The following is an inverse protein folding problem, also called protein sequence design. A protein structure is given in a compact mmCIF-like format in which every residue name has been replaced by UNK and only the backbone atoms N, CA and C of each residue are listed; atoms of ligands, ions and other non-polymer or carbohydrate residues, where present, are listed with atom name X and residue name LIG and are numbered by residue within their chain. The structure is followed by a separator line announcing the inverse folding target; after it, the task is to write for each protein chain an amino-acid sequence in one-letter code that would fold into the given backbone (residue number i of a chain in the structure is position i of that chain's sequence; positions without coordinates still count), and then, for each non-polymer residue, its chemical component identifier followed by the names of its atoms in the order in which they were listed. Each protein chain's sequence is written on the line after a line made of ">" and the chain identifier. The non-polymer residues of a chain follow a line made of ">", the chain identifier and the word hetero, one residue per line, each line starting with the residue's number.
data_IF_660029446689
#
_entry.id   IF_660029446689
#
_cell.length_a   1.000
_cell.length_b   1.000
_cell.length_c   1.000
_cell.angle_alpha   90.00
_cell.angle_beta   90.00
_cell.angle_gamma   90.00
#
_symmetry.space_group_name_H-M   'P 1'
#
loop_
_entity.id
_entity.type
_entity.pdbx_description
1 polymer ?
#
# COMPACT_ATOMS: atom_id res chain seq x y z
N UNK A 1 -4.22 -15.46 2.64
CA UNK A 1 -5.56 -15.89 1.70
C UNK A 1 -6.46 -15.60 3.07
N UNK A 2 -7.83 -15.18 2.29
CA UNK A 2 -8.59 -14.24 2.71
C UNK A 2 -9.56 -14.59 3.63
N UNK A 3 -9.73 -15.86 3.38
CA UNK A 3 -10.72 -16.56 4.59
C UNK A 3 -10.45 -17.47 5.93
N UNK A 4 -8.79 -17.74 5.61
CA UNK A 4 -8.46 -17.99 7.04
C UNK A 4 -7.25 -17.28 7.54
N UNK A 5 -6.93 -16.16 7.09
CA UNK A 5 -5.70 -15.41 7.29
C UNK A 5 -4.26 -16.12 6.63
N UNK A 6 -4.28 -17.36 6.40
CA UNK A 6 -3.04 -18.40 5.57
C UNK A 6 -1.78 -17.17 5.06
N UNK A 7 -0.91 -17.29 5.90
CA UNK A 7 0.07 -17.05 4.86
C UNK A 7 0.47 -18.17 3.84
N UNK A 8 -0.03 -17.92 2.75
CA UNK A 8 0.58 -19.25 2.12
C UNK A 8 2.25 -18.84 0.83
N UNK A 9 2.83 -17.71 1.24
CA UNK A 9 3.81 -17.35 0.68
C UNK A 9 4.32 -15.71 1.08
N UNK A 10 5.61 -15.81 1.72
CA UNK A 10 6.24 -14.55 2.02
C UNK A 10 7.50 -14.61 1.73
N UNK A 11 7.95 -13.50 1.57
CA UNK A 11 9.70 -12.95 0.97
C UNK A 11 9.56 -11.62 1.10
N UNK A 12 10.79 -11.85 2.65
CA UNK A 12 11.38 -10.54 3.21
C UNK A 12 12.20 -9.75 2.40
N UNK A 13 13.14 -10.22 1.21
CA UNK A 13 14.11 -9.55 0.55
C UNK A 13 14.37 -9.99 -0.62
N UNK A 14 15.43 -9.63 -1.67
CA UNK A 14 15.67 -10.09 -2.58
C UNK A 14 17.27 -10.29 -2.95
N UNK A 15 17.79 -11.39 -3.54
CA UNK A 15 19.37 -11.12 -3.60
C UNK A 15 20.14 -11.39 -1.79
N UNK A 16 19.41 -12.26 -0.81
CA UNK A 16 20.33 -12.42 0.03
C UNK A 16 21.04 -13.43 -0.22
N UNK A 17 22.43 -13.17 0.78
CA UNK A 17 23.37 -14.02 0.35
C UNK A 17 23.21 -15.69 0.98
N UNK A 18 23.56 -16.77 0.68
CA UNK A 18 23.03 -17.87 0.57
C UNK A 18 24.05 -18.58 2.29
N UNK A 19 24.07 -17.59 3.10
CA UNK A 19 25.12 -17.85 4.11
C UNK A 19 23.80 -17.40 5.18
N UNK A 20 22.92 -16.35 5.12
CA UNK A 20 21.97 -15.96 5.80
C UNK A 20 21.28 -16.57 6.24
N UNK A 21 20.98 -17.53 7.52
CA UNK A 21 19.85 -18.49 7.73
C UNK A 21 19.07 -17.15 8.94
N UNK A 22 17.59 -17.23 8.98
CA UNK A 22 17.16 -16.67 9.70
C UNK A 22 17.36 -14.90 9.87
N UNK A 23 17.86 -14.39 8.42
CA UNK A 23 17.80 -12.68 8.90
C UNK A 23 16.49 -11.88 8.59
N UNK A 24 17.22 -10.52 8.94
CA UNK A 24 16.16 -9.62 9.03
C UNK A 24 14.41 -9.73 8.04
N UNK A 25 13.63 -10.20 8.14
CA UNK A 25 12.42 -10.06 7.47
C UNK A 25 11.63 -9.01 7.28
N UNK A 26 12.19 -8.16 6.01
CA UNK A 26 11.18 -7.05 5.75
C UNK A 26 9.69 -6.95 5.38
N UNK A 27 9.48 -8.19 4.65
CA UNK A 27 7.75 -8.15 5.00
C UNK A 27 6.76 -8.27 6.30
N UNK A 28 7.52 -8.74 7.28
CA UNK A 28 6.99 -7.95 8.44
C UNK A 28 7.28 -7.06 9.09
N UNK A 29 8.22 -6.47 8.63
CA UNK A 29 8.94 -5.11 9.92
C UNK A 29 8.19 -3.79 9.28
N UNK A 30 7.83 -2.95 10.67
CA UNK A 30 6.76 -1.94 10.54
C UNK A 30 7.99 -0.70 10.46
N UNK A 31 9.11 -0.63 10.30
CA UNK A 31 10.21 0.55 10.32
C UNK A 31 9.90 1.72 8.74
N UNK A 32 8.99 1.14 8.01
CA UNK A 32 9.17 1.75 7.00
C UNK A 32 7.53 2.17 6.30
N UNK A 33 7.60 3.30 5.42
CA UNK A 33 6.43 4.14 5.47
C UNK A 33 5.31 3.20 4.31
N UNK A 34 4.22 2.79 4.23
CA UNK A 34 2.91 2.38 3.86
C UNK A 34 2.09 3.60 3.12
N UNK A 35 2.16 4.81 3.39
CA UNK A 35 1.99 6.05 2.60
C UNK A 35 0.26 5.83 2.16
N UNK A 36 0.12 6.12 0.56
CA UNK A 36 -1.13 6.23 0.46
C UNK A 36 -2.20 4.82 0.75
N UNK A 37 -1.26 3.60 0.57
CA UNK A 37 -1.81 2.24 1.34
C UNK A 37 -2.86 2.55 2.85
N UNK A 38 -2.22 3.19 3.30
CA UNK A 38 -3.38 3.51 4.51
C UNK A 38 -4.55 4.00 4.50
N UNK A 39 -5.19 4.72 3.17
CA UNK A 39 -5.82 5.83 3.01
C UNK A 39 -7.33 5.01 3.28
N UNK A 40 -7.36 3.61 2.61
CA UNK A 40 -8.73 2.64 2.25
C UNK A 40 -9.15 2.00 4.09
N UNK A 41 -8.06 2.25 4.82
CA UNK A 41 -7.78 1.69 6.54
C UNK A 41 -8.21 2.40 7.28
N UNK A 42 -7.46 3.85 6.97
CA UNK A 42 -7.42 4.91 7.70
C UNK A 42 -8.56 5.74 7.64
N UNK A 43 -8.47 5.95 6.60
CA UNK A 43 -10.02 7.22 6.60
C UNK A 43 -10.59 6.65 6.02
N UNK A 44 -11.38 5.98 4.43
CA UNK A 44 -12.21 5.89 3.78
C UNK A 44 -12.98 4.90 4.45
N UNK A 45 -12.48 3.86 5.17
CA UNK A 45 -13.32 2.47 5.36
C UNK A 45 -13.82 3.08 6.77
N UNK A 46 -13.12 3.69 7.54
CA UNK A 46 -14.04 4.61 9.31
C UNK A 46 -14.67 5.68 8.59
N UNK A 47 -14.76 6.10 7.49
CA UNK A 47 -16.05 7.17 7.20
C UNK A 47 -17.33 6.02 6.72
N UNK A 48 -16.90 5.28 5.88
CA UNK A 48 -17.88 4.75 5.18
C UNK A 48 -18.77 3.65 7.22
N UNK A 49 -17.64 3.22 7.37
CA UNK A 49 -18.19 2.66 8.49
C UNK A 49 -19.11 3.38 10.07
N UNK A 50 -18.44 4.43 9.95
CA UNK A 50 -18.71 5.52 11.22
C UNK A 50 -19.84 6.34 11.21
N UNK A 51 -19.50 7.19 9.76
CA UNK A 51 -20.30 8.10 9.43
C UNK A 51 -21.27 8.12 8.34
N UNK A 52 -21.17 6.45 8.00
CA UNK A 52 -22.10 5.86 7.08
C UNK A 52 -22.24 7.10 5.45
N UNK A 53 -20.98 7.27 5.04
CA UNK A 53 -21.01 8.32 3.90
C UNK A 53 -21.21 6.92 2.88
N UNK A 54 -22.05 7.98 1.81
CA UNK A 54 -21.55 7.35 0.21
C UNK A 54 -20.63 7.51 0.01
N UNK A 55 -20.44 6.58 -1.31
CA UNK A 55 -18.86 6.86 -1.94
C UNK A 55 -19.33 8.07 -2.70
N UNK A 56 -20.57 8.53 -3.04
CA UNK A 56 -20.89 9.69 -4.15
C UNK A 56 -20.59 10.81 -2.83
N UNK A 57 -20.58 10.72 -1.62
CA UNK A 57 -20.61 12.11 -1.15
C UNK A 57 -19.20 12.73 -1.40
N UNK A 58 -19.75 14.43 -1.61
CA UNK A 58 -18.57 14.85 -2.59
C UNK A 58 -17.63 15.44 -1.28
N UNK A 59 -16.70 15.95 -1.52
CA UNK A 59 -15.15 16.20 -0.54
C UNK A 59 -14.69 17.09 -1.32
N UNK A 60 -13.85 18.52 -0.59
CA UNK A 60 -13.46 19.34 -0.85
C UNK A 60 -11.68 18.98 -1.07
N UNK A 61 -11.18 19.13 -2.14
CA UNK A 61 -9.82 18.82 -2.92
C UNK A 61 -9.51 19.88 -3.15
N UNK A 62 -8.90 21.22 -2.29
CA UNK A 62 -8.18 22.14 -2.36
C UNK A 62 -7.24 22.48 -1.33
N UNK A 63 -6.96 23.59 -1.32
CA UNK A 63 -5.52 24.12 -0.09
C UNK A 63 -5.93 24.25 1.22
N UNK A 64 -5.14 23.44 1.72
CA UNK A 64 -5.31 22.83 3.12
C UNK A 64 -4.41 22.51 3.85
N UNK A 65 -4.47 22.81 5.42
CA UNK A 65 -3.30 22.43 6.45
C UNK A 65 -3.82 21.16 7.07
N UNK A 66 -3.03 20.78 7.78
CA UNK A 66 -3.57 20.00 9.18
C UNK A 66 -3.64 20.88 9.95
N UNK A 67 -4.75 20.41 10.66
CA UNK A 67 -5.70 21.31 11.45
C UNK A 67 -4.76 21.62 13.21
N UNK A 68 -4.82 22.68 13.39
CA UNK A 68 -4.09 23.42 14.41
C UNK A 68 -2.58 23.68 13.97
N UNK A 69 -2.10 23.77 12.53
CA UNK A 69 -1.10 24.02 11.97
C UNK A 69 -1.02 25.07 10.90
N UNK A 70 -0.12 25.40 10.57
CA UNK A 70 0.57 26.27 8.95
C UNK A 70 0.81 24.94 7.72
N UNK A 71 1.07 23.94 8.49
CA UNK A 71 1.78 22.85 7.79
C UNK A 71 0.50 22.63 6.93
N UNK A 72 1.23 22.70 5.00
CA UNK A 72 0.02 22.31 3.74
C UNK A 72 -0.35 20.99 4.05
N UNK A 73 -1.38 20.51 3.43
CA UNK A 73 -1.41 18.78 3.01
C UNK A 73 -1.74 19.15 1.33
N UNK A 74 0.30 18.91 0.68
CA UNK A 74 0.12 18.52 -0.51
C UNK A 74 -0.56 17.44 -1.03
N UNK A 75 -0.63 17.68 -2.15
CA UNK A 75 -1.01 16.36 -3.17
C UNK A 75 0.40 16.01 -3.88
N UNK A 76 -0.18 14.55 -4.60
CA UNK A 76 1.38 14.42 -5.25
C UNK A 76 1.64 14.69 -6.47
N UNK A 77 1.13 15.44 -6.71
CA UNK A 77 0.33 16.18 -8.03
C UNK A 77 0.71 17.53 -8.22
N UNK A 78 0.73 18.10 -6.79
CA UNK A 78 0.75 19.35 -6.84
C UNK A 78 -0.58 20.31 -7.26
N UNK A 79 -1.39 19.69 -7.43
CA UNK A 79 -2.64 20.17 -7.88
C UNK A 79 -3.90 20.19 -7.25
N UNK A 80 -5.24 20.41 -7.17
CA UNK A 80 -6.39 20.60 -6.88
C UNK A 80 -7.21 20.17 -7.27
N UNK A 81 -8.26 19.41 -7.11
CA UNK A 81 -9.53 19.06 -7.98
C UNK A 81 -10.56 19.94 -7.99
N UNK A 82 -11.15 20.92 -6.70
CA UNK A 82 -11.61 21.44 -6.42
C UNK A 82 -13.23 20.36 -5.61
N UNK A 83 -14.45 20.20 -5.92
CA UNK A 83 -15.35 19.20 -5.25
C UNK A 83 -15.36 18.20 -5.88
N UNK A 84 -15.13 16.90 -5.56
CA UNK A 84 -15.14 15.90 -5.87
C UNK A 84 -15.70 14.65 -5.24
N UNK A 85 -15.67 13.16 -5.86
CA UNK A 85 -16.60 12.44 -4.67
C UNK A 85 -15.75 11.79 -4.31
N UNK A 86 -16.21 11.37 -3.11
CA UNK A 86 -15.24 10.06 -2.12
C UNK A 86 -14.29 8.60 -2.61
N UNK A 87 -14.91 8.49 -3.98
CA UNK A 87 -14.67 7.85 -5.19
C UNK A 87 -13.72 7.88 -5.63
N UNK A 88 -13.79 9.38 -6.84
CA UNK A 88 -12.79 10.17 -7.09
C UNK A 88 -11.86 10.45 -6.24
N UNK A 89 -11.76 10.97 -5.11
CA UNK A 89 -10.57 10.94 -3.90
C UNK A 89 -9.76 9.99 -3.84
N UNK A 90 -10.30 8.55 -3.72
CA UNK A 90 -9.76 7.25 -3.35
C UNK A 90 -8.75 7.28 -4.51
N UNK A 91 -9.51 6.88 -5.66
CA UNK A 91 -9.19 6.22 -7.03
C UNK A 91 -7.62 7.11 -7.50
N UNK A 92 -7.65 8.55 -7.41
CA UNK A 92 -6.88 9.43 -7.53
C UNK A 92 -5.90 9.85 -6.59
N UNK A 93 -5.82 8.92 -5.05
CA UNK A 93 -5.00 8.92 -4.45
C UNK A 93 -4.76 10.76 -4.21
N UNK A 94 -6.02 11.06 -3.37
CA UNK A 94 -5.72 12.76 -3.02
C UNK A 94 -5.48 12.78 -1.86
N UNK A 95 -4.91 13.30 -0.92
CA UNK A 95 -3.96 13.85 0.42
C UNK A 95 -4.88 14.60 1.01
N UNK A 96 -5.54 15.94 0.41
CA UNK A 96 -6.48 16.79 1.65
C UNK A 96 -7.43 15.69 1.68
N UNK A 97 -8.30 15.01 0.65
CA UNK A 97 -9.59 14.02 1.44
C UNK A 97 -9.59 13.53 2.45
N UNK A 98 -8.43 12.70 2.17
CA UNK A 98 -7.95 11.57 3.08
C UNK A 98 -8.06 12.10 4.66
N UNK A 99 -7.16 13.71 4.58
CA UNK A 99 -6.48 14.11 6.26
C UNK A 99 -7.76 14.32 6.55
N UNK A 100 -8.69 15.48 5.99
CA UNK A 100 -10.03 15.91 6.10
C UNK A 100 -11.19 14.61 6.49
N UNK A 101 -11.34 13.15 5.89
CA UNK A 101 -11.78 12.09 6.32
C UNK A 101 -11.25 11.99 8.06
N UNK A 102 -10.27 11.70 7.96
CA UNK A 102 -9.48 11.39 9.42
C UNK A 102 -10.15 12.31 10.33
N UNK A 103 -9.91 13.33 9.96
CA UNK A 103 -10.82 14.52 10.99
C UNK A 103 -12.09 14.64 10.95
N UNK A 104 -13.17 14.15 10.28
CA UNK A 104 -14.04 13.89 10.27
C UNK A 104 -14.59 12.88 11.01
N UNK A 105 -13.69 11.46 11.02
CA UNK A 105 -14.44 10.42 11.57
C UNK A 105 -13.67 10.28 12.97
N UNK A 106 -12.51 11.21 13.18
CA UNK A 106 -11.89 11.48 15.01
C UNK A 106 -10.77 10.17 15.14
N UNK A 107 -9.68 10.66 15.68
CA UNK A 107 -9.22 9.85 15.74
C UNK A 107 -8.80 8.64 16.52
N UNK A 108 -9.85 8.78 17.70
CA UNK A 108 -10.15 7.56 18.55
C UNK A 108 -10.93 6.32 17.59
N UNK A 109 -11.97 6.75 16.67
CA UNK A 109 -12.43 5.82 16.22
C UNK A 109 -11.51 5.19 14.86
N UNK A 110 -10.76 6.07 14.27
CA UNK A 110 -9.58 5.49 13.35
C UNK A 110 -8.55 4.34 14.18
N UNK A 111 -8.01 4.70 15.25
CA UNK A 111 -7.50 3.89 15.89
C UNK A 111 -8.34 2.78 16.45
N UNK A 112 -8.96 2.53 16.89
CA UNK A 112 -10.13 1.44 17.21
C UNK A 112 -10.38 0.41 15.41
N UNK A 113 -10.59 1.25 14.19
CA UNK A 113 -10.63 0.47 13.25
C UNK A 113 -9.36 -0.06 12.56
N UNK A 114 -8.57 0.32 12.91
CA UNK A 114 -6.84 0.45 12.40
C UNK A 114 -6.50 -1.11 13.46
N UNK A 115 -7.01 -1.07 14.96
CA UNK A 115 -6.80 -1.89 15.64
C UNK A 115 -7.71 -3.14 15.46
N UNK A 116 -8.92 -3.28 15.36
CA UNK A 116 -9.86 -4.27 14.81
C UNK A 116 -9.27 -5.16 13.37
N UNK A 117 -7.79 -3.80 12.65
CA UNK A 117 -7.19 -4.47 11.47
C UNK A 117 -5.87 -5.14 11.29
N UNK A 118 -5.42 -5.06 12.91
CA UNK A 118 -4.41 -5.57 13.17
C UNK A 118 -3.17 -4.69 13.02
N UNK A 119 -3.24 -3.50 13.07
CA UNK A 119 -2.83 -2.33 13.02
C UNK A 119 -2.76 -1.32 14.49
N UNK A 120 -1.49 -1.03 15.04
CA UNK A 120 -1.55 -0.32 15.97
C UNK A 120 -0.75 0.85 15.73
N UNK A 121 -1.11 2.04 16.74
CA UNK A 121 0.07 3.52 16.68
C UNK A 121 0.23 3.45 18.36
N UNK A 122 1.10 4.26 18.41
CA UNK A 122 1.24 4.15 20.41
C UNK A 122 0.37 5.63 20.51
N UNK A 123 0.64 6.33 19.78
CA UNK A 123 -0.02 8.24 19.28
C UNK A 123 -0.93 7.73 18.32
N UNK A 124 -1.92 8.40 17.04
CA UNK A 124 -2.41 8.50 15.97
C UNK A 124 -2.22 9.82 15.89
N UNK A 125 -1.53 10.27 14.66
CA UNK A 125 -2.01 11.76 14.31
C UNK A 125 -2.52 11.72 12.83
N UNK A 126 -2.68 13.14 12.55
CA UNK A 126 -3.72 13.38 10.99
C UNK A 126 -2.69 13.22 9.78
N UNK A 127 -1.28 13.05 9.76
CA UNK A 127 -0.49 12.85 9.20
C UNK A 127 -0.71 11.39 8.69
N UNK A 128 -0.89 10.17 9.58
CA UNK A 128 -1.49 8.90 9.62
C UNK A 128 -2.03 8.49 8.67
N UNK A 129 -2.90 9.30 8.34
CA UNK A 129 -4.60 9.50 7.07
C UNK A 129 -3.14 8.94 5.69
N UNK A 130 -2.05 9.54 5.77
CA UNK A 130 -1.50 9.33 4.48
C UNK A 130 -0.30 8.27 4.41
N UNK A 131 -0.03 7.93 5.76
CA UNK A 131 1.55 7.69 5.92
C UNK A 131 1.43 6.13 7.49
N UNK A 132 2.24 5.61 7.27
CA UNK A 132 2.37 4.26 8.30
C UNK A 132 3.16 4.55 9.51
N UNK A 133 4.12 5.70 9.28
CA UNK A 133 5.19 5.83 10.35
C UNK A 133 5.02 6.38 11.72
N UNK A 134 4.76 5.71 12.42
CA UNK A 134 5.20 6.22 14.28
C UNK A 134 5.99 6.66 15.10
N UNK A 135 5.85 7.66 15.98
CA UNK A 135 6.50 8.20 17.31
C UNK A 135 7.62 6.33 17.34
N UNK A 136 6.86 5.42 17.61
CA UNK A 136 7.48 4.13 18.33
C UNK A 136 7.57 3.24 18.06
N UNK A 137 9.45 3.38 16.94
CA UNK A 137 9.58 1.99 16.15
C UNK A 137 9.83 0.93 17.06
N UNK A 138 9.10 0.17 17.54
CA UNK A 138 9.42 -1.08 17.65
C UNK A 138 10.09 -2.30 16.93
N UNK A 139 9.57 -1.95 15.33
CA UNK A 139 9.48 -2.94 14.23
C UNK A 139 8.81 -3.86 13.89
N UNK A 140 7.97 -4.22 14.71
CA UNK A 140 7.02 -5.62 14.68
C UNK A 140 5.11 -4.80 15.42
N UNK A 141 5.14 -4.33 15.87
CA UNK A 141 3.67 -3.78 16.84
C UNK A 141 2.99 -2.35 16.34
N UNK A 142 3.83 -1.54 16.42
CA UNK A 142 3.49 -0.52 16.12
C UNK A 142 3.57 -0.31 14.28
N UNK A 143 2.69 0.67 13.83
CA UNK A 143 2.92 0.70 11.98
C UNK A 143 2.73 -0.46 11.20
N UNK A 144 2.50 -0.53 9.90
CA UNK A 144 2.49 -1.10 9.06
C UNK A 144 3.29 -1.79 8.61
N UNK A 145 3.37 -3.39 8.16
CA UNK A 145 4.12 -3.99 7.37
C UNK A 145 3.13 -4.92 6.15
N UNK A 146 4.35 -5.62 5.42
CA UNK A 146 3.26 -6.09 4.28
C UNK A 146 2.99 -7.24 4.94
N UNK A 147 2.74 -7.90 5.94
CA UNK A 147 2.26 -8.97 6.49
C UNK A 147 0.84 -8.19 7.22
N UNK A 148 0.98 -7.16 7.58
CA UNK A 148 -0.39 -6.62 8.10
C UNK A 148 -1.05 -5.80 7.10
N UNK A 149 -0.40 -5.42 5.93
CA UNK A 149 -1.53 -4.49 5.11
C UNK A 149 -2.05 -6.04 4.19
N UNK A 150 -1.25 -6.81 4.04
CA UNK A 150 -2.30 -8.02 3.68
C UNK A 150 -3.36 -8.32 4.54
N UNK A 151 -3.23 -8.80 5.44
CA UNK A 151 -4.27 -9.20 6.45
C UNK A 151 -5.51 -7.86 6.05
N UNK A 152 -5.28 -6.69 6.76
CA UNK A 152 -6.41 -5.55 6.41
C UNK A 152 -6.81 -5.65 5.30
N UNK A 153 -6.04 -5.80 3.96
CA UNK A 153 -6.65 -5.73 2.65
C UNK A 153 -7.77 -7.44 2.76
N UNK A 154 -7.31 -8.31 3.60
CA UNK A 154 -8.23 -9.53 2.67
C UNK A 154 -9.78 -9.08 3.99
N UNK A 155 -9.55 -8.67 4.97
CA UNK A 155 -11.03 -7.69 5.04
C UNK A 155 -12.02 -7.32 4.47
N UNK A 156 -11.43 -6.51 3.69
CA UNK A 156 -11.93 -5.86 2.57
C UNK A 156 -12.42 -7.17 1.62
N UNK A 157 -11.56 -7.78 1.32
CA UNK A 157 -11.74 -9.33 -0.01
C UNK A 157 -13.09 -9.75 0.64
N UNK A 158 -13.11 -10.34 2.04
CA UNK A 158 -14.22 -11.46 2.34
C UNK A 158 -15.22 -10.93 2.76
N UNK A 159 -15.49 -9.10 2.90
CA UNK A 159 -16.71 -8.92 3.28
C UNK A 159 -16.66 -8.52 4.66
N UNK A 160 -15.44 -8.27 5.88
CA UNK A 160 -15.00 -7.50 6.49
C UNK A 160 -14.91 -8.15 8.00
N UNK A 161 -14.58 -9.56 7.72
CA UNK A 161 -13.46 -10.40 8.93
C UNK A 161 -12.34 -10.31 8.79
N UNK A 162 -11.27 -9.55 9.66
CA UNK A 162 -9.65 -9.29 10.22
C UNK A 162 -9.45 -11.22 10.12
N UNK A 163 -8.49 -11.91 9.52
CA UNK A 163 -7.94 -13.03 10.39
C UNK A 163 -6.75 -12.49 10.12
N UNK A 164 -6.20 -12.87 11.36
CA UNK A 164 -4.85 -12.80 12.03
C UNK A 164 -3.72 -14.17 11.08
N UNK A 165 -2.74 -13.02 10.92
CA UNK A 165 -1.73 -13.94 10.12
C UNK A 165 -1.41 -15.48 10.78
N UNK A 166 -1.64 -16.21 9.79
CA UNK A 166 -1.38 -18.01 10.29
C UNK A 166 -0.23 -18.20 9.56
N UNK A 167 0.80 -18.58 10.31
CA UNK A 167 1.93 -18.99 9.80
C UNK A 167 2.12 -20.76 9.77
N UNK A 168 1.12 -21.12 10.78
CA UNK A 168 1.35 -23.02 11.37
C UNK A 168 -0.11 -23.21 11.66
N UNK A 169 -0.95 -24.41 11.10
CA UNK A 169 -2.04 -24.58 11.22
C UNK A 169 -1.73 -26.43 12.22
N UNK A 170 -0.95 -26.94 12.55
CA UNK A 170 -0.87 -28.34 13.67
C UNK A 170 0.81 -27.96 13.58
N UNK A 171 0.89 -28.60 15.26
CA UNK A 171 2.45 -29.12 15.63
C UNK A 171 2.22 -30.49 16.12
N UNK A 172 2.99 -31.33 15.41
CA UNK A 172 2.98 -32.78 16.21
C UNK A 172 4.07 -33.52 17.14
N UNK A 173 4.09 -33.25 17.96
CA UNK A 173 4.95 -33.43 19.33
C UNK A 173 5.87 -35.00 19.33
N UNK A 174 6.76 -35.22 20.02
CA UNK A 174 7.72 -36.77 19.84
C UNK A 174 6.72 -37.30 20.59
N UNK A 175 5.91 -37.15 20.84
CA UNK A 175 5.12 -38.48 21.74
C UNK A 175 3.48 -38.53 21.10
N UNK A 176 3.59 -38.43 19.76
CA UNK A 176 2.54 -38.16 19.26
C UNK A 176 1.07 -37.43 19.72
N UNK A 177 1.50 -36.34 20.28
CA UNK A 177 0.24 -35.77 20.38
C UNK A 177 0.30 -34.66 19.45
N UNK A 178 -0.81 -33.78 19.29
CA UNK A 178 -1.12 -33.22 18.28
C UNK A 178 -1.74 -31.75 18.69
N UNK A 179 -1.33 -30.63 18.21
CA UNK A 179 -1.66 -28.81 18.73
C UNK A 179 -2.04 -28.89 17.59
N UNK A 180 -3.54 -28.13 16.89
CA UNK A 180 -4.34 -27.96 16.07
C UNK A 180 -4.59 -26.19 16.27
N UNK A 181 -4.35 -25.63 15.02
CA UNK A 181 -4.95 -24.00 15.33
C UNK A 181 -5.54 -23.37 14.11
N UNK A 182 -7.36 -23.15 14.81
CA UNK A 182 -7.74 -22.76 13.64
C UNK A 182 -7.86 -21.03 13.52
N UNK A 183 -8.21 -20.60 12.48
CA UNK A 183 -8.23 -19.16 12.17
C UNK A 183 -8.85 -18.04 12.92
N UNK A 184 -7.91 -17.89 13.86
CA UNK A 184 -8.07 -16.43 14.71
C UNK A 184 -8.87 -15.38 14.07
N UNK A 185 -9.91 -14.93 13.97
CA UNK A 185 -11.08 -14.27 12.88
C UNK A 185 -12.35 -13.28 14.15
N UNK A 186 -11.96 -11.84 13.38
CA UNK A 186 -13.07 -10.97 13.97
C UNK A 186 -13.72 -10.12 13.05
N UNK A 187 -14.78 -9.81 12.96
CA UNK A 187 -15.10 -8.84 12.34
C UNK A 187 -14.81 -7.08 12.75
N UNK A 188 -14.12 -6.92 11.53
CA UNK A 188 -13.34 -5.69 11.74
C UNK A 188 -14.54 -4.43 11.08
N UNK A 189 -15.65 -4.83 10.51
CA UNK A 189 -16.13 -3.67 9.76
C UNK A 189 -17.34 -4.57 9.00
N UNK A 190 -18.55 -3.47 8.64
CA UNK A 190 -19.48 -4.17 8.04
C UNK A 190 -19.49 -4.68 6.39
N UNK A 191 -20.11 -5.91 6.19
CA UNK A 191 -19.93 -5.63 4.57
C UNK A 191 -20.25 -4.81 3.48
N UNK A 192 -21.05 -4.18 3.90
CA UNK A 192 -20.96 -2.67 3.32
C UNK A 192 -20.13 -1.73 2.87
N UNK A 193 -19.50 -1.46 4.34
CA UNK A 193 -18.16 -1.04 3.98
C UNK A 193 -16.95 -1.48 3.45
N UNK A 194 -17.00 -3.16 3.84
CA UNK A 194 -15.64 -4.11 2.58
C UNK A 194 -16.37 -3.61 1.43
N UNK A 195 -17.35 -3.63 0.78
CA UNK A 195 -18.02 -3.46 -0.90
C UNK A 195 -17.63 -2.39 -1.10
N UNK A 196 -17.77 -1.19 -0.54
CA UNK A 196 -17.70 0.02 -0.66
C UNK A 196 -16.20 0.49 -1.08
N UNK A 197 -15.23 -0.12 -0.25
CA UNK A 197 -14.13 0.24 -0.40
C UNK A 197 -13.49 -0.69 -1.67
N UNK A 198 -14.15 -1.76 -1.72
CA UNK A 198 -13.52 -2.92 -2.85
C UNK A 198 -14.40 -2.15 -4.26
N UNK A 199 -15.59 -1.75 -4.06
CA UNK A 199 -16.03 -1.29 -5.65
C UNK A 199 -15.37 0.30 -6.05
N UNK A 200 -14.10 0.73 -4.74
CA UNK A 200 -13.54 2.02 -5.20
C UNK A 200 -12.30 1.42 -5.93
N UNK A 201 -12.13 0.58 -5.29
CA UNK A 201 -10.41 0.33 -5.33
C UNK A 201 -10.42 -0.42 -6.50
N UNK A 202 -11.49 -1.46 -7.30
CA UNK A 202 -11.62 -1.79 -8.49
C UNK A 202 -11.19 -0.46 -9.56
N UNK A 203 -11.41 0.23 -9.57
CA UNK A 203 -11.46 1.88 -10.02
C UNK A 203 -10.13 2.46 -9.90
N UNK A 204 -9.07 2.04 -8.66
CA UNK A 204 -7.74 2.59 -8.99
C UNK A 204 -7.07 1.40 -9.89
N UNK A 205 -7.27 0.27 -10.30
CA UNK A 205 -6.45 -0.41 -11.56
C UNK A 205 -7.29 -0.38 -12.77
N UNK A 206 -8.64 0.00 -12.70
CA UNK A 206 -8.90 0.31 -14.43
C UNK A 206 -8.92 1.72 -15.10
N UNK A 207 -8.90 3.13 -13.94
CA UNK A 207 -8.64 4.26 -14.03
C UNK A 207 -7.96 5.54 -13.47
N UNK A 208 -7.36 4.46 -12.44
CA UNK A 208 -6.82 5.14 -11.34
C UNK A 208 -5.60 5.58 -11.31
N UNK A 209 -4.65 5.39 -9.73
CA UNK A 209 -3.44 5.70 -9.65
C UNK A 209 -2.31 3.85 -9.92
N UNK A 210 -3.04 2.80 -10.52
CA UNK A 210 -2.80 1.43 -10.14
C UNK A 210 -2.88 0.75 -11.44
N UNK A 211 -3.17 1.44 -12.52
CA UNK A 211 -3.09 0.77 -13.94
C UNK A 211 -2.24 -0.08 -14.23
N UNK A 212 -0.66 -0.11 -13.48
CA UNK A 212 0.10 -0.76 -14.08
C UNK A 212 -0.04 -2.39 -13.54
N UNK A 213 -0.95 -2.80 -12.81
CA UNK A 213 -1.77 -3.64 -11.57
C UNK A 213 -2.72 -4.67 -12.10
N UNK A 214 -2.76 -4.16 -13.39
CA UNK A 214 -3.87 -4.68 -14.08
C UNK A 214 -3.99 -6.44 -14.43
N UNK A 215 -4.54 -6.90 -14.50
CA UNK A 215 -4.92 -8.05 -14.99
C UNK A 215 -5.96 -8.65 -15.75
N UNK A 216 -5.74 -7.99 -17.15
CA UNK A 216 -7.46 -8.34 -17.79
C UNK A 216 -8.41 -9.40 -17.12
N UNK A 217 -9.42 -9.48 -16.93
CA UNK A 217 -10.28 -10.70 -17.01
C UNK A 217 -10.53 -11.38 -15.50
N UNK A 218 -9.45 -10.53 -14.34
CA UNK A 218 -9.39 -10.94 -13.10
C UNK A 218 -10.35 -9.92 -12.37
N UNK A 219 -10.98 -10.49 -11.02
CA UNK A 219 -11.78 -9.67 -10.19
C UNK A 219 -10.81 -9.41 -9.18
N UNK A 220 -10.02 -8.22 -9.29
CA UNK A 220 -9.32 -7.41 -8.68
C UNK A 220 -9.50 -6.17 -7.70
N UNK A 221 -9.18 -5.70 -6.86
CA UNK A 221 -9.24 -4.33 -6.19
C UNK A 221 -7.87 -4.02 -5.81
N UNK A 222 -7.19 -2.77 -5.30
CA UNK A 222 -6.13 -2.31 -5.15
C UNK A 222 -5.61 -0.66 -5.16
N UNK A 223 -4.53 -1.33 -4.22
CA UNK A 223 -4.18 0.81 -3.95
C UNK A 223 -2.73 0.56 -4.14
N UNK A 224 -2.03 2.04 -5.04
CA UNK A 224 -0.47 2.28 -5.01
C UNK A 224 -0.34 2.92 -2.95
N UNK A 225 1.10 2.91 -3.14
CA UNK A 225 1.42 3.75 -1.95
C UNK A 225 2.74 4.55 -2.53
N UNK A 226 3.60 5.41 -2.22
CA UNK A 226 4.34 6.46 -2.39
C UNK A 226 4.49 7.09 -0.61
N UNK A 227 5.88 7.09 0.04
CA UNK A 227 6.17 7.60 1.04
C UNK A 227 7.33 8.70 0.09
N UNK A 228 7.70 9.49 1.12
CA UNK A 228 7.93 10.83 0.68
C UNK A 228 9.38 11.28 1.47
N UNK A 229 10.25 11.70 1.03
CA UNK A 229 11.63 11.92 1.96
C UNK A 229 10.98 13.34 2.67
N UNK A 230 11.74 14.01 3.62
CA UNK A 230 11.84 15.10 4.06
C UNK A 230 12.37 16.09 3.29
N UNK A 231 12.23 17.73 3.46
CA UNK A 231 12.64 18.24 2.71
C UNK A 231 14.16 18.82 3.27
N UNK A 232 14.59 18.13 4.26
CA UNK A 232 16.35 18.27 5.05
C UNK A 232 16.50 16.78 4.49
N UNK A 233 16.23 15.58 3.66
CA UNK A 233 16.41 14.47 2.82
C UNK A 233 16.79 15.02 1.61
N UNK A 234 15.16 15.53 0.83
CA UNK A 234 15.49 16.19 -0.03
C UNK A 234 16.82 17.05 -0.96
N UNK A 235 17.12 17.55 0.26
CA UNK A 235 18.52 18.67 0.41
C UNK A 235 19.28 17.93 0.55
N UNK A 236 19.98 16.83 0.85
CA UNK A 236 20.85 15.71 1.25
C UNK A 236 20.93 15.09 -0.55
N UNK A 237 19.88 14.93 -0.80
CA UNK A 237 19.66 14.45 -2.54
C UNK A 237 20.04 15.31 -3.47
N UNK A 238 20.32 16.50 -3.19
CA UNK A 238 20.27 17.60 -4.40
C UNK A 238 18.95 17.53 -5.05
N UNK A 239 17.90 17.14 -5.19
CA UNK A 239 16.90 16.98 -5.94
C UNK A 239 15.43 17.21 -4.97
N UNK A 240 13.99 17.55 -5.49
CA UNK A 240 12.79 17.84 -4.40
C UNK A 240 11.57 17.13 -5.75
N UNK A 241 12.54 15.94 -6.16
CA UNK A 241 11.05 15.07 -6.44
C UNK A 241 11.86 14.18 -7.54
N UNK A 242 10.88 13.02 -8.00
CA UNK A 242 11.31 12.03 -9.04
C UNK A 242 11.94 10.83 -8.37
N UNK A 243 12.38 11.22 -6.96
CA UNK A 243 12.66 10.27 -5.86
C UNK A 243 11.76 9.86 -4.60
N UNK A 244 11.70 8.72 -4.26
CA UNK A 244 10.94 8.25 -3.13
C UNK A 244 11.53 7.25 -2.04
N UNK A 245 11.42 7.40 -1.23
CA UNK A 245 12.06 6.37 -0.01
C UNK A 245 11.56 4.87 -0.39
N UNK A 246 10.43 5.04 0.11
CA UNK A 246 8.89 3.66 -0.53
C UNK A 246 8.13 3.56 -1.40
N UNK A 247 7.93 2.74 -2.57
CA UNK A 247 7.23 2.30 -3.28
C UNK A 247 6.44 1.27 -2.66
N UNK A 248 5.34 1.30 -3.15
CA UNK A 248 4.58 0.24 -2.62
C UNK A 248 2.50 -0.25 -3.53
N UNK A 249 2.31 -1.52 -2.88
CA UNK A 249 1.17 -2.02 -4.20
C UNK A 249 0.47 -2.87 -2.93
N UNK A 250 -0.92 -2.33 -2.76
CA UNK A 250 -1.78 -3.68 -1.82
C UNK A 250 -2.83 -4.23 -2.31
N UNK A 251 -3.11 -5.24 -2.68
CA UNK A 251 -4.28 -5.72 -3.57
C UNK A 251 -4.78 -6.83 -3.40
N UNK A 252 -5.96 -7.21 -3.74
CA UNK A 252 -7.07 -8.54 -3.73
C UNK A 252 -7.55 -8.78 -4.95
N UNK A 253 -7.68 -10.10 -4.83
CA UNK A 253 -9.18 -10.75 -5.23
C UNK A 253 -10.13 -11.66 -4.03
N UNK A 254 -10.91 -11.98 -4.27
CA UNK A 254 -11.99 -13.14 -3.05
C UNK A 254 -11.28 -14.13 -2.68
N UNK A 255 -9.89 -14.34 -2.99
CA UNK A 255 -8.83 -15.69 -2.67
C UNK A 255 -8.17 -15.32 -1.85
N UNK A 256 -7.20 -14.16 -2.62
CA UNK A 256 -5.92 -13.71 -2.12
C UNK A 256 -5.86 -12.23 -2.09
N UNK A 257 -5.07 -11.86 -0.65
CA UNK A 257 -4.54 -10.18 -0.55
C UNK A 257 -2.83 -10.56 -0.17
N UNK A 258 -2.19 -9.76 -1.13
CA UNK A 258 -0.98 -9.40 -1.36
C UNK A 258 -0.55 -7.85 -1.04
N UNK A 259 0.41 -7.52 -0.10
CA UNK A 259 1.13 -6.48 -0.32
C UNK A 259 2.18 -6.29 -0.49
N UNK A 260 2.78 -5.36 -1.45
CA UNK A 260 4.66 -5.42 -1.71
C UNK A 260 4.76 -4.02 -1.18
N UNK A 261 5.81 -4.37 -0.72
CA UNK A 261 6.94 -3.31 -0.44
C UNK A 261 8.17 -3.17 -1.74
N UNK A 262 8.75 -2.00 -1.70
CA UNK A 262 9.94 -1.69 -2.51
C UNK A 262 10.55 -0.44 -2.44
N UNK A 263 12.08 -0.71 -1.91
CA UNK A 263 12.97 0.62 -1.32
C UNK A 263 14.04 -0.29 -1.03
N UNK A 264 15.29 0.52 -0.89
CA UNK A 264 16.42 -0.03 -0.45
C UNK A 264 16.72 0.35 0.71
N UNK A 265 17.72 -0.59 1.03
CA UNK A 265 17.82 -1.01 2.68
C UNK A 265 18.21 0.57 3.80
N UNK A 266 19.26 1.19 2.76
CA UNK A 266 19.63 2.15 3.53
C UNK A 266 18.72 3.22 2.95
N UNK A 267 17.65 3.79 3.41
CA UNK A 267 16.76 4.78 3.03
C UNK A 267 17.00 6.03 2.02
N UNK A 268 18.28 6.66 2.39
CA UNK A 268 19.11 7.65 1.39
C UNK A 268 18.85 6.68 -0.07
N UNK A 269 19.11 5.49 -0.44
CA UNK A 269 18.92 5.72 -1.51
C UNK A 269 18.08 5.67 -2.26
N UNK A 270 17.53 5.96 -3.09
CA UNK A 270 16.02 6.66 -3.57
C UNK A 270 15.62 5.62 -4.67
N UNK A 271 14.16 5.24 -4.23
CA UNK A 271 13.42 4.68 -5.70
C UNK A 271 13.77 5.96 -6.44
N UNK A 272 13.61 5.93 -7.93
CA UNK A 272 13.04 6.86 -9.10
C UNK A 272 12.08 6.72 -9.57
N UNK A 273 11.69 7.63 -9.98
CA UNK A 273 10.22 7.28 -10.71
C UNK A 273 10.55 6.18 -11.85
N UNK A 274 12.03 6.18 -12.90
CA UNK A 274 11.78 4.84 -13.38
C UNK A 274 11.63 3.49 -12.94
N UNK A 275 11.81 3.28 -11.60
CA UNK A 275 11.78 2.24 -10.96
C UNK A 275 10.61 1.93 -9.98
N UNK A 276 9.38 2.95 -10.31
CA UNK A 276 7.90 3.30 -9.11
C UNK A 276 7.10 2.00 -9.45
N UNK A 277 7.47 1.49 -10.79
CA UNK A 277 6.50 0.45 -11.13
C UNK A 277 6.40 -1.00 -10.27
N UNK A 278 7.24 -1.21 -9.93
CA UNK A 278 8.03 -2.45 -9.94
C UNK A 278 7.01 -3.05 -8.18
N UNK A 279 6.81 -2.65 -8.05
CA UNK A 279 5.84 -2.74 -6.83
C UNK A 279 4.38 -3.68 -6.95
N UNK A 280 4.24 -2.73 -7.91
CA UNK A 280 3.32 -3.34 -8.86
C UNK A 280 3.25 -4.59 -9.65
N UNK A 281 4.09 -4.16 -10.61
CA UNK A 281 4.34 -5.64 -11.17
C UNK A 281 4.58 -6.50 -10.62
N UNK A 282 5.38 -6.96 -9.54
CA UNK A 282 5.64 -8.00 -8.10
C UNK A 282 4.11 -8.47 -8.02
N UNK A 283 2.89 -7.36 -7.70
CA UNK A 283 2.05 -8.01 -7.26
C UNK A 283 1.67 -8.43 -8.20
N UNK A 284 1.08 -7.82 -9.84
CA UNK A 284 0.64 -7.94 -11.21
C UNK A 284 0.87 -9.92 -11.14
N UNK A 285 2.35 -9.85 -11.19
CA UNK A 285 2.61 -11.50 -11.92
C UNK A 285 2.34 -12.45 -10.69
N UNK A 286 2.54 -12.38 -9.49
CA UNK A 286 2.64 -13.25 -8.09
C UNK A 286 0.83 -13.55 -8.25
N UNK A 287 -0.16 -12.05 -8.60
CA UNK A 287 -1.50 -12.60 -8.18
C UNK A 287 -2.35 -13.35 -9.34
N UNK A 288 -1.49 -13.36 -10.56
CA UNK A 288 -1.81 -13.57 -12.33
C UNK A 288 -1.51 -15.34 -11.85
N UNK A 289 -0.46 -15.27 -11.03
CA UNK A 289 0.46 -17.00 -11.22
C UNK A 289 -1.03 -17.62 -9.74
N UNK A 290 -0.82 -17.36 -8.58
CA UNK A 290 -1.92 -17.83 -7.53
C UNK A 290 -3.54 -17.11 -7.80
N UNK A 291 -3.64 -16.81 -8.58
CA UNK A 291 -5.24 -16.43 -9.32
C UNK A 291 -5.81 -17.65 -9.91
N UNK A 292 -4.80 -18.25 -10.97
CA UNK A 292 -4.51 -19.62 -12.19
C UNK A 292 -5.31 -20.87 -12.07
N UNK A 293 -5.58 -20.99 -10.51
CA UNK A 293 -5.93 -22.50 -9.81
C UNK A 293 -6.83 -22.26 -8.82
N UNK A 294 -7.97 -20.84 -8.85
CA UNK A 294 -8.91 -21.11 -7.66
C UNK A 294 -10.04 -20.35 -8.57
N UNK A 295 -10.92 -20.11 -8.05
CA UNK A 295 -12.38 -19.90 -8.54
C UNK A 295 -12.25 -17.77 -9.28
N UNK A 296 -12.64 -17.63 -9.99
CA UNK A 296 -12.04 -16.28 -10.14
C UNK A 296 -14.15 -16.27 -10.44
N UNK A 297 -14.89 -15.48 -9.05
CA UNK A 297 -15.81 -15.17 -9.23
C UNK A 297 -15.38 -13.35 -8.61
N UNK A 298 -16.84 -12.74 -8.78
CA UNK A 298 -17.23 -11.04 -8.56
C UNK A 298 -17.95 -11.43 -7.35
N UNK A 299 -17.03 -10.02 -6.25
CA UNK A 299 -18.02 -9.67 -4.97
C UNK A 299 -19.61 -9.03 -5.51
N UNK A 300 -20.06 -9.82 -5.18
CA UNK A 300 -22.10 -9.78 -4.70
C UNK A 300 -22.23 -8.30 -3.80
N UNK A 301 -22.98 -7.29 -4.45
CA UNK A 301 -23.31 -6.25 -3.39
C UNK A 301 -24.10 -6.59 -2.33
N UNK A 302 -24.19 -5.95 -1.35
CA UNK A 302 -24.46 -6.67 0.27
C UNK A 302 -25.94 -5.62 -0.04
N UNK A 303 -26.94 -6.59 0.71
CA UNK A 303 -28.38 -5.83 0.83
C UNK A 303 -28.50 -4.72 1.13
N UNK A 304 -27.55 -4.40 1.98
CA UNK A 304 -27.58 -3.12 2.61
C UNK A 304 -27.50 -1.78 1.79
N UNK A 305 -26.68 -1.79 0.90
CA UNK A 305 -26.81 -1.17 -0.34
C UNK A 305 -27.42 -1.03 -1.35
N UNK A 306 -26.97 0.23 -2.53
CA UNK A 306 -27.89 0.46 -3.63
C UNK A 306 -27.02 1.17 -4.03
N UNK A 307 -27.12 1.07 -5.81
CA UNK A 307 -26.10 1.41 -6.91
C UNK A 307 -26.95 2.76 -7.46
N UNK A 308 -26.74 3.90 -7.89
CA UNK A 308 -27.24 4.91 -8.43
C UNK A 308 -25.86 5.95 -9.00
N UNK A 309 -25.91 5.66 -10.48
CA UNK A 309 -25.21 5.85 -11.67
C UNK A 309 -23.53 5.20 -11.65
N UNK A 310 -22.48 5.51 -10.84
CA UNK A 310 -21.52 5.08 -10.36
C UNK A 310 -21.07 4.69 -8.86
N UNK A 311 -22.19 5.46 -8.48
CA UNK A 311 -21.86 5.18 -6.53
C UNK A 311 -22.61 4.82 -5.83
N UNK A 312 -22.76 4.28 -4.97
CA UNK A 312 -23.00 3.53 -3.66
C UNK A 312 -23.29 4.17 -2.44
N UNK A 313 -24.73 3.86 -1.89
CA UNK A 313 -25.23 4.28 -1.07
C UNK A 313 -25.58 3.39 0.21
N UNK A 314 -26.44 3.69 1.42
CA UNK A 314 -26.64 3.05 2.39
C UNK A 314 -28.37 3.16 1.50
N UNK A 315 -28.88 2.03 1.84
CA UNK A 315 -30.14 1.78 1.72
C UNK A 315 -31.24 2.41 2.94
N UNK A 316 -30.58 3.20 4.23
CA UNK A 316 -31.78 3.97 4.98
C UNK A 316 -31.50 5.23 4.62
N UNK A 317 -30.31 5.72 3.85
CA UNK A 317 -30.27 6.88 3.34
C UNK A 317 -31.21 7.30 2.46
N UNK A 318 -31.21 6.93 1.51
CA UNK A 318 -32.31 7.04 0.67
C UNK A 318 -34.20 7.03 1.05
N UNK A 319 -34.17 5.79 2.29
CA UNK A 319 -35.98 6.49 2.63
C UNK A 319 -35.72 7.86 3.33
N UNK A 320 -34.61 8.18 3.94
CA UNK A 320 -35.09 9.94 4.66
C UNK A 320 -35.00 10.62 3.28
N UNK A 321 -34.68 10.51 2.41
CA UNK A 321 -35.36 11.66 1.12
C UNK A 321 -37.09 11.31 0.98
N UNK A 322 -37.83 12.29 0.80
CA UNK A 322 -39.10 12.60 0.20
C UNK A 322 -39.16 12.28 -1.35
N UNK A 323 -39.86 11.42 -1.22
CA UNK A 323 -40.29 11.55 -2.76
C UNK A 323 -41.35 12.25 -3.28
N UNK A 324 -40.25 13.14 -4.11
CA UNK A 324 -41.08 15.09 -4.53
C UNK A 324 -41.67 14.28 -5.54
N UNK A 325 -42.62 13.85 -5.72
CA UNK A 325 -43.16 13.37 -7.00
C UNK A 325 -43.40 14.58 -7.85
N UNK A 326 -42.65 14.23 -8.94
CA UNK A 326 -42.11 14.73 -10.10
C UNK A 326 -43.17 15.17 -11.13
N UNK A 327 -44.63 16.07 -11.20
CA UNK A 327 -45.93 16.10 -11.81
C UNK A 327 -45.94 14.95 -13.37
N UNK A 328 -46.50 14.31 -13.50
CA UNK A 328 -46.71 13.63 -15.14
C UNK A 328 -46.98 14.56 -15.92
N UNK A 329 -46.27 15.65 -16.26
CA UNK A 329 -46.89 16.16 -17.52
C UNK A 329 -47.12 14.78 -18.63
N UNK A 330 -48.03 14.67 -18.87
CA UNK A 330 -48.26 14.27 -20.36
C UNK A 330 -47.98 15.13 -21.62
N UNK A 331 -47.35 14.54 -22.34
CA UNK A 331 -46.74 15.07 -23.81
C UNK A 331 -47.91 15.49 -25.27
N UNK A 332 -47.70 16.02 -25.94
CA UNK A 332 -48.11 16.12 -27.25
C UNK A 332 -47.24 16.08 -27.48
N UNK A 333 -46.82 14.80 -28.88
CA UNK A 333 -46.25 14.65 -29.65
C UNK A 333 -46.38 16.21 -30.97
N UNK A 334 -45.35 16.71 -31.85
CA UNK A 334 -44.83 17.86 -33.27
C UNK A 334 -44.09 16.77 -34.06
N UNK A 335 -44.30 16.99 -35.18
CA UNK A 335 -44.23 16.04 -36.32
C UNK A 335 -42.39 16.25 -37.11
N UNK A 336 -41.74 15.43 -37.70
CA UNK A 336 -40.98 16.05 -37.65
C UNK A 336 -41.11 16.76 -39.15
N UNK A 337 -40.23 17.39 -40.32
CA UNK A 337 -40.61 18.17 -41.04
C UNK A 337 -39.23 18.51 -41.87
N UNK A 338 -39.03 18.07 -42.91
CA UNK A 338 -37.27 18.48 -43.57
C UNK A 338 -37.92 18.93 -44.90
N UNK A 339 -37.32 20.39 -44.97
CA UNK A 339 -37.15 21.03 -46.18
C UNK A 339 -36.30 21.94 -46.39
N UNK A 340 -35.15 22.42 -47.61
CA UNK A 340 -34.01 22.57 -47.72
C UNK A 340 -33.06 23.84 -47.91
N UNK A 341 -32.04 23.98 -48.53
CA UNK A 341 -30.70 25.30 -48.57
C UNK A 341 -31.41 26.13 -49.64
N UNK A 342 -30.66 27.35 -49.93
CA UNK A 342 -29.82 27.79 -50.60
C UNK A 342 -29.95 28.85 -50.74
N UNK A 343 -28.13 29.33 -51.30
CA UNK A 343 -27.56 30.74 -51.42
C UNK A 343 -27.85 31.96 -50.56
N UNK A 344 -27.30 33.21 -50.62
CA UNK A 344 -25.55 33.22 -51.36
C UNK A 344 -25.26 34.77 -50.75
N UNK A 345 -24.12 35.18 -51.10
CA UNK A 345 -22.76 35.21 -51.78
C UNK A 345 -21.39 35.30 -50.73
N UNK A 346 -20.48 35.39 -51.91
CA UNK A 346 -19.30 35.31 -51.46
C UNK A 346 -18.89 37.04 -51.42
N UNK A 347 -17.93 37.49 -50.66
CA UNK A 347 -16.76 38.57 -50.71
C UNK A 347 -15.54 38.74 -50.28
N UNK A 348 -14.47 38.64 -50.89
CA UNK A 348 -13.02 38.48 -50.83
C UNK A 348 -12.12 39.66 -50.61
N UNK A 349 -11.04 39.27 -49.84
CA UNK A 349 -9.87 39.58 -49.45
C UNK A 349 -8.60 38.77 -49.02
N UNK A 350 -7.25 38.55 -50.01
CA UNK A 350 -6.43 37.69 -49.66
C UNK A 350 -4.82 38.29 -49.35
N UNK A 351 -4.23 37.86 -48.39
CA UNK A 351 -2.85 37.92 -48.50
C UNK A 351 -2.17 36.35 -48.80
N UNK A 352 -0.93 36.36 -49.27
CA UNK A 352 0.03 35.58 -49.34
C UNK A 352 0.39 34.69 -48.31
N UNK A 353 0.66 33.35 -48.49
CA UNK A 353 1.53 32.30 -47.69
C UNK A 353 2.69 32.37 -48.84
N UNK A 354 4.16 31.99 -48.40
CA UNK A 354 5.00 31.68 -49.13
C UNK A 354 5.20 30.15 -48.61
N UNK A 355 5.94 29.51 -49.53
CA UNK A 355 5.96 27.83 -49.69
C UNK A 355 7.39 27.31 -49.57
N UNK A 356 8.56 26.91 -49.40
CA UNK A 356 9.48 26.49 -49.52
C UNK A 356 9.77 24.72 -49.15
N UNK A 357 9.38 24.32 -50.68
CA UNK A 357 9.19 22.89 -50.66
C UNK A 357 10.80 21.87 -51.68
N UNK A 358 10.99 20.77 -51.12
CA UNK A 358 12.18 20.01 -50.79
C UNK A 358 11.78 18.78 -50.63
N UNK A 359 11.69 17.85 -51.80
CA UNK A 359 12.17 16.42 -52.08
C UNK A 359 13.38 15.57 -51.83
N UNK A 360 13.75 14.73 -52.00
CA UNK A 360 13.74 13.02 -51.67
C UNK A 360 14.43 12.57 -51.06
N UNK A 361 14.66 11.19 -50.69
CA UNK A 361 14.63 10.25 -51.34
C UNK A 361 14.38 8.73 -50.84
N UNK A 362 14.78 7.72 -51.66
CA UNK A 362 14.35 6.25 -50.60
C UNK A 362 15.71 5.22 -51.48
N UNK A 363 15.69 3.97 -51.20
CA UNK A 363 16.89 3.29 -51.56
C UNK A 363 18.14 3.31 -50.49
N UNK A 364 19.13 2.46 -50.50
CA UNK A 364 18.94 1.19 -50.57
C UNK A 364 20.35 -0.20 -49.91
N UNK A 365 20.23 -0.98 -48.82
CA UNK A 365 21.49 -1.76 -48.57
C UNK A 365 22.68 -1.07 -48.36
N UNK A 366 23.85 -2.23 -47.60
CA UNK A 366 23.91 -2.96 -47.32
C UNK A 366 25.09 -3.55 -46.55
N UNK A 367 25.19 -5.25 -45.94
CA UNK A 367 26.25 -5.22 -44.97
C UNK A 367 27.70 -5.91 -44.99
N UNK A 368 28.25 -6.10 -44.15
CA UNK A 368 29.21 -6.97 -43.82
C UNK A 368 30.13 -6.35 -42.32
N UNK A 369 30.38 -6.86 -41.62
CA UNK A 369 31.35 -8.00 -40.79
C UNK A 369 32.89 -7.93 -41.21
N UNK A 370 33.57 -8.43 -40.71
CA UNK A 370 34.12 -9.13 -39.41
C UNK A 370 35.22 -8.74 -38.54
N UNK A 371 35.70 -9.02 -37.36
CA UNK A 371 36.73 -9.53 -36.86
C UNK A 371 37.86 -9.03 -36.10
N UNK A 372 38.65 -8.88 -35.92
CA UNK A 372 39.27 -9.73 -34.55
C UNK A 372 40.39 -9.14 -33.65
N UNK A 373 40.11 -10.15 -32.16
CA UNK A 373 41.61 -10.19 -31.19
C UNK A 373 42.24 -8.92 -31.27
N UNK A 374 42.75 -8.76 -29.81
CA UNK A 374 43.37 -9.54 -28.70
C UNK A 374 45.10 -9.80 -28.54
N UNK A 375 45.89 -8.66 -28.09
CA UNK A 375 46.74 -9.31 -27.10
C UNK A 375 47.76 -8.58 -26.15
N UNK A 376 48.82 -8.74 -25.31
CA UNK A 376 48.80 -9.25 -24.12
C UNK A 376 49.79 -8.55 -22.91
N UNK A 377 49.74 -8.31 -21.74
CA UNK A 377 50.97 -8.14 -21.19
C UNK A 377 51.66 -7.41 -21.33
N UNK A 378 52.83 -6.94 -20.09
CA UNK A 378 52.95 -7.05 -18.93
C UNK A 378 53.70 -6.00 -18.04
N UNK A 379 53.81 -5.49 -16.79
CA UNK A 379 54.83 -5.34 -15.98
C UNK A 379 55.28 -4.02 -16.23
N UNK A 380 55.93 -3.51 -15.55
CA UNK A 380 56.76 -3.22 -13.80
C UNK A 380 56.40 -1.96 -13.28
N UNK A 381 56.59 -2.51 -11.79
CA UNK A 381 56.76 -1.54 -11.29
C UNK A 381 57.81 -1.08 -10.60
N UNK A 382 58.05 0.47 -10.11
CA UNK A 382 58.90 0.62 -8.95
C UNK A 382 59.01 2.30 -8.37
N UNK A 383 59.26 2.62 -7.50
CA UNK A 383 59.11 4.02 -6.47
C UNK A 383 60.39 4.35 -6.08
N UNK A 384 61.03 5.17 -5.71
CA UNK A 384 60.91 6.03 -4.58
C UNK A 384 60.46 7.08 -4.34
N UNK A 385 60.14 8.36 -3.20
CA UNK A 385 61.01 8.97 -2.33
C UNK A 385 61.00 10.44 -2.87
N UNK A 386 60.96 11.46 -2.71
CA UNK A 386 60.49 12.30 -1.31
C UNK A 386 60.86 13.75 -0.78
N UNK A 387 59.83 14.08 -0.48
CA UNK A 387 60.29 15.59 0.19
C UNK A 387 59.32 16.14 1.16
N UNK A 388 59.36 17.21 2.10
CA UNK A 388 58.52 17.62 3.49
C UNK A 388 59.02 18.92 3.46
N UNK A 389 57.83 18.68 4.69
CA UNK A 389 57.51 20.12 5.58
C UNK A 389 56.78 19.42 6.63
N UNK A 390 56.88 19.53 8.36
CA UNK A 390 56.12 19.33 9.52
C UNK A 390 56.32 20.22 10.04
N UNK A 391 56.14 19.06 11.38
CA UNK A 391 56.17 19.98 12.73
C UNK A 391 54.01 20.49 13.43
N UNK A 392 53.81 20.28 14.44
CA UNK A 392 54.75 19.16 15.62
C UNK A 392 53.21 18.83 16.75
N UNK A 393 53.70 17.64 17.32
CA UNK A 393 53.27 16.77 18.35
C UNK A 393 52.90 18.02 19.48
N UNK A 394 52.30 17.57 20.49
CA UNK A 394 52.38 16.48 21.65
C UNK A 394 51.61 15.48 22.33
N UNK A 395 52.02 14.54 22.63
CA UNK A 395 51.45 13.29 23.43
C UNK A 395 51.06 13.45 25.08
N UNK A 396 50.50 12.41 25.48
CA UNK A 396 50.47 11.76 25.83
C UNK A 396 49.72 10.52 27.08
N UNK A 397 49.93 9.41 26.88
CA UNK A 397 49.89 8.36 27.96
C UNK A 397 48.16 7.92 28.07
N UNK A 398 47.96 6.23 27.87
CA UNK A 398 46.98 5.27 28.42
C UNK A 398 47.65 5.03 30.14
N UNK A 399 46.06 4.55 30.55
CA UNK A 399 46.68 3.19 31.14
C UNK A 399 45.68 2.26 30.73
N UNK A 400 45.52 1.06 31.17
CA UNK A 400 45.08 -0.08 31.10
C UNK A 400 44.27 -0.65 32.47
N UNK A 401 43.04 -1.22 32.14
CA UNK A 401 42.41 -2.06 33.64
C UNK A 401 41.17 -2.81 32.69
N UNK A 402 41.34 -3.74 33.39
CA UNK A 402 40.25 -5.26 32.85
C UNK A 402 39.30 -5.67 33.79
N UNK A 403 38.28 -5.69 33.11
CA UNK A 403 36.95 -6.28 34.12
C UNK A 403 36.34 -7.41 33.10
N UNK A 404 35.97 -8.29 33.57
CA UNK A 404 35.64 -9.48 32.99
C UNK A 404 33.82 -9.60 33.93
N UNK A 405 32.93 -9.76 32.56
CA UNK A 405 31.68 -10.19 33.26
C UNK A 405 31.24 -11.37 34.23
N UNK A 406 30.62 -11.66 34.97
CA UNK A 406 30.02 -13.18 35.30
C UNK A 406 29.81 -14.07 34.82
N UNK A 407 29.59 -15.18 34.58
CA UNK A 407 29.21 -16.18 33.94
C UNK A 407 27.33 -16.40 35.01
N UNK A 408 26.82 -17.20 34.67
CA UNK A 408 25.45 -16.82 35.20
C UNK A 408 25.13 -18.96 35.26
N UNK A 409 25.05 -18.83 36.73
CA UNK A 409 24.49 -21.15 36.76
C UNK A 409 22.75 -21.21 36.79
N UNK A 410 23.07 -22.33 36.55
CA UNK A 410 21.94 -22.83 36.23
C UNK A 410 20.88 -23.16 37.76
N UNK A 411 19.78 -23.30 37.50
CA UNK A 411 18.81 -23.57 39.10
C UNK A 411 18.93 -25.40 38.99
N UNK A 412 18.81 -25.59 40.29
CA UNK A 412 18.79 -26.68 40.83
C UNK A 412 17.96 -27.02 41.47
N UNK A 413 17.26 -28.84 40.37
CA UNK A 413 15.76 -29.24 41.03
C UNK A 413 15.57 -29.34 42.39
N UNK A 414 16.03 -29.09 43.40
CA UNK A 414 15.87 -29.72 44.63
C UNK A 414 14.32 -30.98 45.02
N UNK A 415 14.88 -31.58 44.99
CA UNK A 415 13.34 -32.87 45.23
C UNK A 415 13.50 -32.89 47.08
N UNK A 416 12.28 -32.54 47.97
CA UNK A 416 12.21 -33.30 48.94
C UNK A 416 10.97 -33.65 49.43
N UNK A 417 11.36 -34.82 50.02
CA UNK A 417 9.89 -35.91 50.60
C UNK A 417 9.18 -35.56 52.01
N UNK A 418 8.07 -35.85 51.74
CA UNK A 418 7.46 -35.49 52.82
C UNK A 418 6.54 -36.97 52.80
N UNK A 419 6.64 -37.31 53.90
CA UNK A 419 5.47 -38.77 54.39
C UNK A 419 4.22 -37.95 55.02
N UNK A 420 3.03 -38.33 54.81
CA UNK A 420 1.91 -38.17 55.74
C UNK A 420 0.90 -39.50 55.59
N UNK A 421 0.24 -39.69 56.50
CA UNK A 421 -0.68 -40.87 56.71
C UNK A 421 -2.23 -40.86 56.38
N UNK A 422 -2.89 -41.85 55.91
CA UNK A 422 -4.22 -42.61 56.38
C UNK A 422 -4.56 -43.35 55.36
N UNK A 423 -5.53 -44.14 56.10
CA UNK A 423 -6.55 -45.00 55.42
C UNK A 423 -7.71 -44.56 54.74
N UNK A 424 -8.48 -44.80 54.08
CA UNK A 424 -9.94 -44.75 53.78
C UNK A 424 -10.29 -46.27 52.90
N UNK A 425 -11.60 -46.98 52.96
CA UNK A 425 -11.49 -48.39 52.54
C UNK A 425 -13.26 -48.25 52.18
N UNK A 426 -13.30 -49.20 51.46
CA UNK A 426 -14.80 -49.91 50.63
C UNK A 426 -14.37 -49.27 49.11
N UNK A 427 -14.89 -49.91 48.48
CA UNK A 427 -15.46 -51.13 48.15
C UNK A 427 -17.07 -50.67 47.86
N UNK A 428 -17.51 -51.38 46.42
CA UNK A 428 -18.92 -50.56 45.99
C UNK A 428 -18.82 -51.32 44.21
N UNK A 429 -19.51 -52.59 44.21
CA UNK A 429 -20.13 -52.92 42.80
C UNK A 429 -19.70 -52.44 41.46
#
# INVERSE_FOLDING_TARGET
>A
DVNTGQVKAQIGGRHIAEDVTLGMNLAVNTSRDFGSTMKPVTDYGPAFEYLKYSTGKTISDAPYNYEGTSTPVVNWDNRFMGTITLRQALYLSRNVPAVKLFNEVGADKVSTFLKDLGIEYSTIHQSNAISSNTEKQDGTKYGASSLKMAAAYAAFANGGTYYKPQYVNKIVFQDGTEETFDPDGNTAMSPETAYMVTDILKDTLTKGTGTNALIPGLYQAGKTGTSNYTDDEYAKLGTSSGVYPDILFAGYTPNYAISVWTGYNNKMTPVTSASSHVASDVYRELMKYVSSSVTNSDWQMPSGLVRSGGELYFTDQLKKTPSTTIPSTTVPSSSVTLVPESSTPVSSSSESTETSTTESSAESSTSVDSSSEKNDSSSSAETPENSSSSQSSSSSATPESSTTPPAQTPPENNAQSGQSSSRSTSSGT
#
